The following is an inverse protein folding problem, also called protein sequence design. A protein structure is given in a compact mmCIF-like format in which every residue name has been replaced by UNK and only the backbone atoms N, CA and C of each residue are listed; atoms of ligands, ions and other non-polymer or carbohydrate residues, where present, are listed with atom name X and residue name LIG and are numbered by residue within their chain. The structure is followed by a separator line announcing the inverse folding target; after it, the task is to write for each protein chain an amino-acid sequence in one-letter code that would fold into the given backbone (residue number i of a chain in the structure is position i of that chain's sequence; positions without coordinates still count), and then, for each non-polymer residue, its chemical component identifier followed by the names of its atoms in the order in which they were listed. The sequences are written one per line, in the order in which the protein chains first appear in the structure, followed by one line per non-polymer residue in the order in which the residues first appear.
data_IF_019491644498
#
_entry.id   IF_019491644498
#
_cell.length_a   1.000
_cell.length_b   1.000
_cell.length_c   1.000
_cell.angle_alpha   90.00
_cell.angle_beta   90.00
_cell.angle_gamma   90.00
#
_symmetry.space_group_name_H-M   'P 1'
#
loop_
_entity.id
_entity.type
_entity.pdbx_description
1 polymer ?
#
# COMPACT_ATOMS: atom_id res chain seq x y z
N UNK A 1 11.38 2.05 15.12
CA UNK A 1 10.78 1.73 13.11
C UNK A 1 11.92 2.56 12.50
N UNK A 2 12.38 1.10 11.89
CA UNK A 2 13.81 0.39 11.60
C UNK A 2 13.64 -1.39 11.45
N UNK A 3 12.86 -1.83 10.94
CA UNK A 3 13.03 -3.03 10.72
C UNK A 3 12.57 -3.83 9.89
N UNK A 4 13.56 -4.06 8.82
CA UNK A 4 13.19 -5.17 7.80
C UNK A 4 12.33 -5.04 6.39
N UNK A 5 12.72 -3.46 6.02
CA UNK A 5 12.58 -3.47 4.47
C UNK A 5 14.19 -3.81 3.41
N UNK A 6 14.84 -4.37 4.43
CA UNK A 6 15.76 -5.09 3.28
C UNK A 6 15.25 -6.90 2.98
N UNK A 7 14.72 -7.34 4.13
CA UNK A 7 14.17 -8.60 3.30
C UNK A 7 12.41 -8.47 2.43
N UNK A 8 12.34 -7.65 2.03
CA UNK A 8 11.63 -7.42 0.97
C UNK A 8 11.86 -7.58 -0.61
N UNK A 9 13.06 -7.31 -0.52
CA UNK A 9 13.67 -7.23 -1.66
C UNK A 9 14.33 -8.11 -2.22
N UNK A 10 14.60 -9.21 -1.66
CA UNK A 10 15.12 -10.70 -1.85
C UNK A 10 14.04 -11.76 -2.17
N UNK A 11 12.63 -11.23 -1.79
CA UNK A 11 11.28 -12.15 -1.73
C UNK A 11 10.77 -11.91 -3.01
N UNK A 12 11.03 -11.23 -4.36
CA UNK A 12 10.28 -10.56 -5.16
C UNK A 12 11.13 -10.73 -6.39
N UNK A 13 10.13 -11.72 -7.58
CA UNK A 13 10.47 -11.72 -8.60
C UNK A 13 9.97 -11.07 -9.59
N UNK A 14 10.34 -11.19 -10.74
CA UNK A 14 9.40 -10.56 -11.83
C UNK A 14 9.13 -11.38 -12.62
N UNK A 15 7.48 -11.61 -13.56
CA UNK A 15 7.05 -12.40 -14.74
C UNK A 15 6.40 -11.95 -15.60
N UNK A 16 6.16 -11.75 -16.37
CA UNK A 16 4.99 -11.30 -17.51
C UNK A 16 4.81 -9.45 -17.28
N UNK A 17 6.09 -8.92 -16.97
CA UNK A 17 5.74 -7.33 -16.36
C UNK A 17 5.56 -7.22 -14.95
N UNK A 18 5.27 -8.31 -14.03
CA UNK A 18 4.70 -7.82 -13.08
C UNK A 18 5.92 -8.56 -11.85
N UNK A 19 5.89 -7.88 -11.04
CA UNK A 19 6.58 -7.86 -9.70
C UNK A 19 5.76 -8.77 -8.74
N UNK A 20 5.95 -9.73 -8.14
CA UNK A 20 5.41 -10.97 -7.46
C UNK A 20 6.38 -10.87 -6.00
N UNK A 21 5.81 -10.74 -4.79
CA UNK A 21 6.25 -11.01 -3.74
C UNK A 21 6.04 -12.27 -2.81
N UNK A 22 6.96 -13.11 -2.86
CA UNK A 22 6.40 -14.78 -1.75
C UNK A 22 6.06 -14.09 -1.18
N UNK A 23 4.97 -14.79 -0.82
CA UNK A 23 3.92 -14.84 0.46
C UNK A 23 4.80 -15.11 1.88
N UNK A 24 5.30 -13.81 3.00
CA UNK A 24 5.71 -13.75 3.91
C UNK A 24 5.61 -13.41 5.14
N UNK A 25 6.07 -13.59 6.52
CA UNK A 25 5.26 -13.24 7.64
C UNK A 25 5.68 -12.44 8.46
N UNK A 26 4.72 -11.66 8.38
CA UNK A 26 5.46 -9.54 9.04
C UNK A 26 4.99 -9.98 10.46
N UNK A 27 5.71 -9.72 11.72
CA UNK A 27 5.51 -8.75 13.15
C UNK A 27 4.92 -7.60 13.37
N UNK A 28 4.14 -7.37 13.82
CA UNK A 28 3.62 -5.99 13.83
C UNK A 28 2.94 -5.89 15.43
N UNK A 29 3.86 -4.78 16.33
CA UNK A 29 4.54 -4.85 17.34
C UNK A 29 3.45 -3.17 17.69
N UNK A 30 2.30 -2.82 18.76
CA UNK A 30 1.45 -2.11 19.04
C UNK A 30 1.35 -2.10 20.80
N UNK A 31 1.25 -0.95 21.34
CA UNK A 31 0.85 -0.63 22.31
C UNK A 31 -0.72 -0.44 22.76
N UNK A 32 -1.04 -0.68 23.72
CA UNK A 32 -2.85 -0.60 24.03
C UNK A 32 -2.84 0.33 24.11
N UNK A 33 -3.74 1.23 23.96
CA UNK A 33 -4.20 2.67 23.86
C UNK A 33 -4.85 2.66 25.71
N UNK A 34 -5.41 3.92 25.85
CA UNK A 34 -6.14 3.49 27.21
C UNK A 34 -7.61 3.65 27.18
N UNK A 35 -8.33 4.00 25.58
CA UNK A 35 -8.69 3.98 25.06
C UNK A 35 -9.83 2.65 24.37
N UNK A 36 -8.65 2.01 24.18
CA UNK A 36 -8.46 0.48 24.27
C UNK A 36 -8.18 -0.41 25.09
N UNK A 37 -8.36 -0.62 26.49
CA UNK A 37 -7.92 -1.24 27.12
C UNK A 37 -9.39 -2.12 27.59
N UNK A 38 -9.55 -3.30 27.73
CA UNK A 38 -10.66 -4.13 27.98
C UNK A 38 -10.18 -5.59 28.06
N UNK A 39 -11.07 -6.33 27.29
CA UNK A 39 -11.00 -7.56 27.29
C UNK A 39 -10.20 -7.90 25.80
N UNK A 40 -9.28 -9.06 25.98
CA UNK A 40 -8.32 -8.88 24.64
C UNK A 40 -8.86 -9.16 23.26
N UNK A 41 -9.95 -9.62 23.24
CA UNK A 41 -10.93 -9.87 21.99
C UNK A 41 -11.17 -8.50 21.61
N UNK A 42 -11.82 -7.34 22.33
CA UNK A 42 -11.99 -5.97 21.96
C UNK A 42 -10.81 -5.65 21.14
N UNK A 43 -9.91 -5.20 22.30
CA UNK A 43 -8.39 -4.82 21.88
C UNK A 43 -8.16 -5.50 20.59
N UNK A 44 -8.05 -6.62 20.41
CA UNK A 44 -7.62 -7.09 19.06
C UNK A 44 -8.48 -7.09 17.80
N UNK A 45 -9.82 -6.70 17.98
CA UNK A 45 -11.23 -6.28 16.94
C UNK A 45 -10.35 -4.59 17.00
N UNK A 46 -10.42 -3.91 17.64
CA UNK A 46 -10.02 -2.91 17.21
C UNK A 46 -8.84 -1.72 17.03
N UNK A 47 -7.94 -3.20 17.96
CA UNK A 47 -6.88 -2.48 16.74
C UNK A 47 -6.33 -2.80 15.33
N UNK A 48 -6.86 -3.71 15.08
CA UNK A 48 -7.21 -4.44 13.58
C UNK A 48 -7.96 -3.57 12.75
N UNK A 49 -8.90 -3.12 13.36
CA UNK A 49 -9.86 -2.24 12.25
C UNK A 49 -9.14 -1.10 12.00
N UNK A 50 -8.42 -0.61 12.82
CA UNK A 50 -7.42 1.22 12.16
C UNK A 50 -6.15 0.81 11.86
N UNK A 51 -5.70 -0.26 11.98
CA UNK A 51 -4.40 -0.88 10.77
C UNK A 51 -4.56 -1.45 9.89
N UNK A 52 -3.26 -1.49 8.64
CA UNK A 52 -3.76 -1.68 7.43
C UNK A 52 -3.60 -3.23 7.29
N UNK A 53 -4.69 -3.77 8.40
CA UNK A 53 -5.28 -5.29 9.20
C UNK A 53 -6.43 -5.28 9.25
N UNK A 54 -7.60 -4.64 8.29
CA UNK A 54 -8.81 -5.38 8.39
C UNK A 54 -8.88 -6.54 7.88
N UNK A 55 -9.29 -7.32 8.76
CA UNK A 55 -9.34 -8.85 8.70
C UNK A 55 -10.34 -8.65 7.38
N UNK A 56 -10.22 -9.54 6.91
CA UNK A 56 -11.01 -10.42 5.86
C UNK A 56 -12.14 -10.87 6.98
N UNK A 57 -13.34 -9.96 6.41
CA UNK A 57 -14.59 -10.13 7.43
C UNK A 57 -14.58 -12.30 7.48
N UNK A 58 -14.37 -12.49 8.71
CA UNK A 58 -14.65 -13.87 9.32
C UNK A 58 -16.14 -13.70 9.39
N UNK A 59 -16.95 -14.95 9.19
CA UNK A 59 -18.18 -14.97 9.27
C UNK A 59 -18.33 -15.17 11.02
N UNK A 60 -16.71 -15.71 11.78
CA UNK A 60 -17.02 -15.76 13.17
C UNK A 60 -15.52 -14.98 13.43
N UNK A 61 -15.53 -14.30 14.00
CA UNK A 61 -14.22 -12.83 14.81
C UNK A 61 -13.45 -13.98 15.71
N UNK A 62 -14.17 -14.92 16.13
CA UNK A 62 -13.94 -15.03 17.96
C UNK A 62 -13.36 -16.86 17.76
N UNK A 63 -13.54 -17.57 16.88
CA UNK A 63 -12.74 -18.75 16.44
C UNK A 63 -11.87 -18.06 15.43
N UNK A 64 -11.73 -17.21 15.25
CA UNK A 64 -10.29 -16.67 14.06
C UNK A 64 -8.94 -16.52 15.12
N UNK A 65 -9.66 -15.51 16.35
CA UNK A 65 -8.86 -14.94 17.20
C UNK A 65 -8.60 -16.13 18.83
N UNK A 66 -9.15 -16.72 18.69
CA UNK A 66 -8.81 -18.24 19.73
C UNK A 66 -7.88 -18.84 18.96
N UNK A 67 -8.00 -19.08 17.53
CA UNK A 67 -7.10 -19.89 16.82
C UNK A 67 -6.00 -18.74 16.71
N UNK A 68 -5.81 -17.83 16.41
CA UNK A 68 -4.41 -16.94 16.57
C UNK A 68 -3.67 -16.99 18.02
N UNK A 69 -4.45 -16.78 19.07
CA UNK A 69 -3.57 -16.85 20.04
C UNK A 69 -3.41 -18.68 20.49
N UNK A 70 -3.68 -19.54 20.35
CA UNK A 70 -3.11 -20.96 20.42
C UNK A 70 -2.34 -20.91 19.63
N UNK A 71 -2.61 -20.49 18.44
CA UNK A 71 -1.11 -20.90 17.23
C UNK A 71 0.07 -19.35 17.71
N UNK A 72 0.31 -18.49 18.78
CA UNK A 72 1.18 -17.75 18.90
C UNK A 72 1.35 -16.80 17.73
N UNK A 73 0.18 -16.64 17.11
CA UNK A 73 0.33 -15.35 15.86
C UNK A 73 -0.19 -14.54 16.22
N UNK A 74 -0.74 -14.30 17.97
CA UNK A 74 -0.95 -12.68 18.52
C UNK A 74 -0.47 -13.18 19.90
N UNK A 75 0.21 -12.02 20.16
CA UNK A 75 0.78 -12.44 21.89
C UNK A 75 0.35 -11.42 22.26
N UNK A 76 0.62 -10.59 23.77
CA UNK A 76 0.90 -9.91 24.93
C UNK A 76 1.87 -9.77 26.19
N UNK A 77 2.28 -8.87 26.26
CA UNK A 77 2.86 -8.38 27.68
C UNK A 77 2.22 -7.09 28.19
N UNK A 78 1.00 -7.85 29.21
CA UNK A 78 0.35 -6.87 30.21
C UNK A 78 1.66 -5.70 30.66
N UNK A 79 2.57 -5.60 31.18
CA UNK A 79 2.94 -4.76 31.76
C UNK A 79 4.64 -4.49 31.34
N UNK A 80 4.16 -4.30 30.12
CA UNK A 80 5.51 -3.95 29.68
C UNK A 80 6.00 -2.58 29.97
N UNK A 81 5.05 -1.46 29.97
CA UNK A 81 6.18 -0.53 30.40
C UNK A 81 6.86 -0.73 31.79
N UNK A 82 6.23 -1.64 33.02
CA UNK A 82 7.32 -1.57 33.86
C UNK A 82 8.58 -2.40 33.79
N UNK A 83 8.28 -3.19 32.76
CA UNK A 83 9.42 -4.02 32.65
C UNK A 83 10.33 -3.70 31.41
N UNK A 84 9.85 -2.85 30.77
CA UNK A 84 10.78 -2.56 29.34
C UNK A 84 10.86 -0.86 29.58
N UNK A 85 10.84 -0.05 30.77
CA UNK A 85 10.89 1.39 30.76
C UNK A 85 11.83 1.95 30.05
N UNK A 86 12.81 2.01 29.44
CA UNK A 86 13.16 2.31 28.16
C UNK A 86 13.10 2.02 26.98
N UNK A 87 11.77 1.12 26.73
CA UNK A 87 11.63 0.37 25.47
C UNK A 87 13.01 -0.89 25.31
N UNK A 88 12.57 -1.55 24.35
CA UNK A 88 13.31 -2.39 23.84
C UNK A 88 12.51 -3.94 23.38
N UNK A 89 13.08 -5.18 22.99
CA UNK A 89 12.33 -6.50 22.68
C UNK A 89 11.52 -7.26 24.38
N UNK A 90 10.75 -7.50 23.70
CA UNK A 90 10.21 -8.26 24.84
C UNK A 90 10.83 -9.59 25.06
N UNK A 91 11.80 -10.21 25.58
CA UNK A 91 12.02 -11.85 25.57
C UNK A 91 10.61 -13.29 25.85
N UNK A 92 11.06 -14.29 25.39
CA UNK A 92 10.34 -15.32 25.15
C UNK A 92 9.38 -15.45 26.76
N UNK A 93 10.19 -15.40 28.11
CA UNK A 93 9.60 -15.72 29.05
C UNK A 93 8.40 -14.42 28.73
N UNK A 94 8.98 -13.21 28.78
CA UNK A 94 7.95 -12.39 28.92
C UNK A 94 6.52 -12.42 28.44
N UNK A 95 6.69 -13.17 27.42
CA UNK A 95 5.44 -13.18 26.04
C UNK A 95 4.81 -14.47 26.75
N UNK A 96 5.27 -15.27 27.47
CA UNK A 96 4.52 -16.56 28.63
C UNK A 96 3.98 -16.59 29.73
N UNK A 97 4.68 -15.75 30.53
CA UNK A 97 4.52 -15.51 31.92
C UNK A 97 3.81 -14.99 31.97
N UNK A 98 3.45 -13.56 31.08
CA UNK A 98 2.77 -12.75 31.03
C UNK A 98 2.14 -11.83 29.82
N UNK A 99 1.84 -12.82 29.24
CA UNK A 99 0.80 -13.73 28.16
C UNK A 99 -0.71 -13.13 28.96
N UNK A 100 -1.45 -13.28 27.82
CA UNK A 100 -3.07 -13.75 28.31
C UNK A 100 -3.09 -15.14 27.69
N UNK A 101 -3.92 -16.32 28.11
CA UNK A 101 -3.91 -17.58 27.76
C UNK A 101 -5.50 -17.80 26.84
N UNK A 102 -6.49 -16.50 27.78
CA UNK A 102 -7.97 -16.44 26.91
C UNK A 102 -7.96 -15.28 26.11
N UNK A 103 -9.35 -15.24 25.79
CA UNK A 103 -10.09 -13.88 24.93
C UNK A 103 -10.50 -12.89 25.57
N UNK A 104 -11.22 -13.03 26.83
CA UNK A 104 -12.20 -12.68 27.72
C UNK A 104 -10.72 -12.01 28.87
N UNK A 105 -9.77 -12.69 28.94
CA UNK A 105 -8.59 -11.95 29.98
C UNK A 105 -8.72 -10.39 30.02
N UNK A 106 -8.98 -9.40 30.97
CA UNK A 106 -8.79 -8.10 30.89
C UNK A 106 -7.14 -7.18 30.22
N UNK A 107 -6.80 -6.42 29.64
CA UNK A 107 -5.76 -5.75 29.11
C UNK A 107 -5.92 -4.81 29.33
N UNK A 108 -4.81 -4.01 29.99
CA UNK A 108 -4.76 -2.79 30.04
C UNK A 108 -4.04 -2.47 29.29
N UNK A 109 -3.86 -0.64 29.22
CA UNK A 109 -2.90 -0.02 29.15
C UNK A 109 -2.04 0.41 28.48
N UNK A 110 -1.11 0.59 28.03
CA UNK A 110 0.15 -0.10 28.03
C UNK A 110 1.01 -1.58 27.70
N UNK A 111 -0.43 -2.23 27.88
CA UNK A 111 0.26 -3.59 27.12
C UNK A 111 1.01 -3.60 25.93
N UNK A 112 2.08 -4.40 25.58
CA UNK A 112 2.77 -4.37 24.46
C UNK A 112 1.64 -5.89 23.35
N UNK A 113 1.58 -5.31 21.92
CA UNK A 113 0.60 -6.25 21.87
C UNK A 113 1.43 -6.75 20.47
N UNK A 114 1.60 -8.04 20.07
CA UNK A 114 2.66 -8.54 19.10
C UNK A 114 1.44 -9.10 18.09
N UNK A 115 1.41 -8.92 16.84
CA UNK A 115 0.70 -9.66 16.03
C UNK A 115 1.45 -10.46 14.67
N UNK A 116 1.75 -11.23 14.18
CA UNK A 116 1.89 -12.50 13.38
C UNK A 116 1.03 -12.02 12.08
N UNK A 117 0.98 -12.00 11.19
CA UNK A 117 0.18 -11.82 10.11
C UNK A 117 0.79 -12.87 8.53
N UNK A 118 0.27 -13.17 7.79
CA UNK A 118 0.81 -13.85 6.28
C UNK A 118 0.46 -12.40 5.52
N UNK A 119 1.79 -12.24 5.04
CA UNK A 119 1.06 -10.88 4.26
C UNK A 119 1.19 -11.47 2.84
N UNK A 120 -0.11 -11.24 1.68
CA UNK A 120 0.30 -11.48 0.54
C UNK A 120 0.43 -9.88 -0.29
N UNK A 121 1.71 -9.61 -0.35
CA UNK A 121 1.68 -8.45 -1.31
C UNK A 121 0.61 -8.81 -2.71
N UNK A 122 -0.03 -7.30 -3.22
CA UNK A 122 -0.39 -7.49 -4.49
C UNK A 122 0.91 -7.42 -5.68
N UNK A 123 0.43 -8.29 -6.87
CA UNK A 123 1.49 -7.65 -7.81
C UNK A 123 1.51 -6.75 -8.88
N UNK A 124 2.58 -6.00 -8.58
CA UNK A 124 2.59 -4.31 -9.09
C UNK A 124 3.25 -4.78 -10.32
N UNK A 125 3.35 -3.58 -11.06
CA UNK A 125 4.13 -3.69 -12.56
C UNK A 125 5.45 -3.18 -11.98
N UNK A 126 6.28 -3.83 -12.84
CA UNK A 126 7.83 -4.34 -12.80
C UNK A 126 8.61 -3.14 -13.03
N UNK A 127 7.83 -2.74 -14.15
CA UNK A 127 8.20 -1.38 -15.23
C UNK A 127 7.42 0.04 -15.22
N UNK A 128 7.58 1.37 -15.32
CA UNK A 128 6.92 2.11 -15.52
C UNK A 128 6.91 2.07 -17.05
N UNK A 129 5.20 2.48 -16.99
CA UNK A 129 4.60 3.12 -18.83
C UNK A 129 6.00 4.07 -19.65
N UNK A 130 5.87 3.62 -20.47
CA UNK A 130 7.07 4.61 -21.42
C UNK A 130 6.04 5.28 -22.31
N UNK A 131 5.87 6.82 -22.56
CA UNK A 131 5.57 7.43 -23.83
C UNK A 131 6.52 7.10 -25.31
N UNK A 132 6.22 6.64 -26.12
CA UNK A 132 6.58 6.21 -27.43
C UNK A 132 6.66 7.12 -28.34
N UNK A 133 5.38 8.18 -28.70
CA UNK A 133 4.77 8.89 -29.16
C UNK A 133 4.08 9.85 -28.72
N UNK A 134 4.29 10.92 -29.04
CA UNK A 134 2.79 12.19 -28.90
C UNK A 134 3.13 13.11 -29.97
N UNK A 135 1.97 13.28 -29.86
CA UNK A 135 1.72 14.20 -31.12
C UNK A 135 0.97 15.23 -30.89
N UNK A 136 1.36 16.41 -30.53
CA UNK A 136 0.90 18.20 -30.07
C UNK A 136 -0.71 18.44 -31.06
N UNK A 137 -0.15 18.21 -31.87
CA UNK A 137 -1.34 18.75 -33.09
C UNK A 137 -2.63 17.76 -32.92
N UNK A 138 -2.78 16.26 -33.00
CA UNK A 138 -4.07 15.56 -32.76
C UNK A 138 -4.12 15.43 -31.22
N UNK A 139 -3.59 15.62 -30.39
CA UNK A 139 -3.34 15.20 -28.60
C UNK A 139 -3.45 13.84 -28.85
N UNK A 140 -3.03 13.12 -30.26
CA UNK A 140 -2.59 11.40 -29.57
C UNK A 140 -1.44 11.42 -28.71
N UNK A 141 -1.51 10.37 -27.85
CA UNK A 141 -0.54 10.22 -27.31
C UNK A 141 -0.34 8.48 -27.47
N UNK A 142 0.89 7.74 -27.22
CA UNK A 142 1.13 6.36 -27.71
C UNK A 142 1.82 5.74 -26.71
N UNK A 143 1.79 5.30 -25.22
CA UNK A 143 1.91 4.16 -24.31
C UNK A 143 2.81 2.60 -24.40
N UNK A 144 3.37 2.63 -24.23
CA UNK A 144 3.68 1.55 -23.85
C UNK A 144 3.50 0.78 -21.99
N UNK A 145 2.43 0.04 -22.40
CA UNK A 145 1.90 -0.08 -21.54
C UNK A 145 2.24 -1.60 -20.61
N UNK A 146 3.38 -2.04 -19.35
CA UNK A 146 2.97 -2.42 -18.54
C UNK A 146 2.53 -3.46 -17.82
N UNK A 147 2.71 -4.73 -17.94
CA UNK A 147 1.61 -5.40 -17.58
C UNK A 147 1.56 -5.15 -15.85
N UNK A 148 0.36 -5.61 -15.15
CA UNK A 148 -0.18 -5.26 -13.84
C UNK A 148 -0.73 -3.34 -14.17
N UNK A 149 -0.09 -2.96 -14.82
CA UNK A 149 -0.98 -1.64 -14.20
C UNK A 149 -2.03 -1.19 -15.32
N UNK A 150 -3.61 -1.35 -14.07
CA UNK A 150 -5.12 -0.73 -15.03
C UNK A 150 -4.74 0.30 -15.46
N UNK A 151 -5.54 0.52 -16.34
CA UNK A 151 -5.80 1.83 -17.47
C UNK A 151 -6.07 3.04 -15.83
N UNK A 152 -7.42 2.49 -15.57
CA UNK A 152 -8.21 3.49 -14.76
C UNK A 152 -7.74 2.89 -12.86
N UNK A 153 -8.33 3.93 -12.11
CA UNK A 153 -8.23 3.46 -10.84
C UNK A 153 -9.52 2.43 -10.86
N UNK A 154 -9.67 1.58 -10.29
CA UNK A 154 -10.68 0.25 -10.09
C UNK A 154 -11.17 0.97 -8.50
N UNK A 155 -12.58 0.69 -8.10
CA UNK A 155 -13.04 1.06 -6.18
C UNK A 155 -12.41 -0.04 -5.53
N UNK A 156 -11.07 -0.47 -5.70
CA UNK A 156 -11.07 -1.21 -4.45
C UNK A 156 -10.02 -0.51 -3.92
N UNK A 157 -9.76 -0.80 -2.43
CA UNK A 157 -8.68 -0.83 -1.66
C UNK A 157 -7.29 -0.11 -1.90
N UNK A 158 -6.42 1.00 -2.00
CA UNK A 158 -5.30 1.05 -2.35
C UNK A 158 -5.01 0.96 -3.94
N UNK A 159 -6.08 1.53 -4.59
CA UNK A 159 -6.18 2.22 -6.26
C UNK A 159 -6.80 3.47 -6.04
N UNK A 160 -7.04 4.33 -4.89
CA UNK A 160 -7.53 5.37 -4.85
C UNK A 160 -5.91 6.46 -5.78
N UNK A 161 -6.66 6.62 -6.88
CA UNK A 161 -6.16 7.61 -7.98
C UNK A 161 -4.51 7.52 -8.57
N UNK A 162 -3.48 7.22 -7.63
CA UNK A 162 -2.38 7.59 -8.28
C UNK A 162 -1.33 6.55 -8.80
N UNK A 163 -2.12 4.87 -9.19
CA UNK A 163 -1.49 4.05 -9.36
C UNK A 163 -1.40 3.46 -10.38
N UNK A 164 -2.60 4.54 -11.22
CA UNK A 164 -3.04 3.71 -12.89
C UNK A 164 -2.44 4.61 -13.93
N UNK A 165 -2.76 4.07 -15.34
CA UNK A 165 -1.89 4.03 -16.26
C UNK A 165 -2.11 5.62 -16.91
N UNK A 166 -3.17 6.46 -16.46
CA UNK A 166 -3.57 7.65 -17.13
C UNK A 166 -2.78 8.66 -16.09
N UNK A 167 -3.24 7.92 -14.83
CA UNK A 167 -2.37 9.38 -13.94
C UNK A 167 -0.86 8.90 -14.07
N UNK A 168 -0.17 8.02 -14.23
CA UNK A 168 1.32 7.54 -14.29
C UNK A 168 1.82 8.38 -15.49
N UNK A 169 1.12 8.28 -16.81
CA UNK A 169 1.42 9.04 -17.93
C UNK A 169 1.06 10.58 -17.95
N UNK A 170 -0.11 10.58 -17.35
CA UNK A 170 -0.05 12.02 -16.80
C UNK A 170 1.47 12.66 -16.33
N UNK A 171 1.97 12.20 -14.85
CA UNK A 171 3.05 12.40 -14.00
C UNK A 171 4.05 12.59 -15.48
N UNK A 172 4.36 11.75 -15.89
CA UNK A 172 5.42 11.48 -17.03
C UNK A 172 5.22 13.08 -18.07
N UNK A 173 4.12 13.05 -18.65
CA UNK A 173 4.10 14.13 -19.25
C UNK A 173 4.32 15.69 -18.51
N UNK A 174 3.99 16.08 -17.40
CA UNK A 174 4.13 16.64 -16.49
C UNK A 174 5.59 17.00 -16.10
N UNK A 175 6.41 15.97 -16.03
CA UNK A 175 7.82 16.07 -15.75
C UNK A 175 8.50 16.29 -16.72
N UNK A 176 8.25 16.02 -18.02
CA UNK A 176 8.98 16.16 -19.29
C UNK A 176 9.30 17.61 -19.67
N UNK A 177 7.41 18.18 -19.55
CA UNK A 177 7.41 19.83 -19.84
C UNK A 177 8.28 20.23 -18.52
N UNK A 178 8.17 19.98 -17.29
CA UNK A 178 9.23 21.15 -16.13
C UNK A 178 10.27 20.70 -16.82
N UNK A 179 10.98 19.75 -16.81
CA UNK A 179 12.55 19.62 -17.64
C UNK A 179 12.72 20.59 -18.64
N UNK A 180 11.63 20.59 -20.07
CA UNK A 180 11.74 21.47 -20.72
C UNK A 180 11.65 22.97 -20.54
N UNK A 181 10.80 22.84 -19.75
CA UNK A 181 10.65 24.55 -19.02
C UNK A 181 11.90 24.90 -18.29
N UNK A 182 12.50 24.03 -17.92
CA UNK A 182 14.01 24.11 -16.79
C UNK A 182 15.23 24.41 -17.60
N UNK A 183 14.85 24.03 -18.65
CA UNK A 183 16.20 24.47 -20.21
C UNK A 183 15.98 25.61 -20.68
N UNK A 184 14.78 25.92 -20.65
CA UNK A 184 13.97 27.25 -21.43
C UNK A 184 13.94 28.26 -20.66
N UNK A 185 15.30 29.58 -20.28
CA UNK A 185 15.49 30.45 -19.29
C UNK A 185 14.34 31.44 -19.85
N UNK A 186 13.77 31.41 -21.27
CA UNK A 186 12.67 32.25 -21.67
C UNK A 186 11.10 32.12 -21.08
N UNK A 187 11.04 30.67 -21.23
CA UNK A 187 9.63 30.52 -20.58
C UNK A 187 9.01 30.60 -19.14
N UNK A 188 10.05 30.59 -18.38
CA UNK A 188 9.84 30.77 -17.03
C UNK A 188 8.94 31.77 -16.21
N UNK A 189 8.79 33.05 -17.12
CA UNK A 189 8.10 34.26 -17.31
C UNK A 189 6.42 34.15 -17.35
N UNK A 190 6.14 32.86 -18.11
CA UNK A 190 4.87 32.96 -18.84
C UNK A 190 4.03 32.51 -18.43
N UNK A 191 4.16 31.06 -17.44
CA UNK A 191 3.08 30.50 -16.68
C UNK A 191 3.18 30.33 -15.26
N UNK A 192 2.67 31.50 -14.62
CA UNK A 192 1.96 31.23 -13.35
C UNK A 192 -0.11 30.54 -13.77
N UNK A 193 -0.27 29.70 -14.87
CA UNK A 193 -1.22 29.99 -14.67
C UNK A 193 -1.74 28.26 -16.12
N UNK A 194 -0.45 27.98 -15.43
CA UNK A 194 -1.01 26.50 -15.91
C UNK A 194 -2.27 25.81 -15.57
N UNK A 195 -3.44 25.77 -16.15
CA UNK A 195 -5.09 25.02 -15.82
C UNK A 195 -4.55 23.65 -15.17
N UNK A 196 -5.13 23.20 -14.20
CA UNK A 196 -5.14 22.02 -13.72
C UNK A 196 -5.00 20.37 -14.43
N UNK A 197 -5.90 20.51 -15.97
CA UNK A 197 -5.47 19.37 -16.93
C UNK A 197 -3.85 19.71 -17.84
N UNK A 198 -2.95 20.30 -17.25
CA UNK A 198 -1.85 20.51 -18.34
C UNK A 198 -0.90 19.19 -17.95
N UNK A 199 -0.92 18.51 -18.98
CA UNK A 199 -0.06 17.18 -19.43
C UNK A 199 -0.99 15.93 -18.68
N UNK A 200 -2.01 16.26 -18.60
CA UNK A 200 -3.42 14.98 -17.82
C UNK A 200 -3.43 14.63 -19.73
N UNK A 201 -3.64 13.20 -19.37
CA UNK A 201 -4.21 12.22 -20.56
C UNK A 201 -5.85 12.06 -19.77
N UNK A 202 -6.71 10.97 -20.69
CA UNK A 202 -7.74 10.63 -20.55
C UNK A 202 -7.84 8.72 -21.42
N UNK A 203 -8.32 7.94 -20.76
CA UNK A 203 -8.12 6.98 -21.07
C UNK A 203 -9.74 6.88 -22.33
N UNK A 204 -9.49 6.52 -23.64
CA UNK A 204 -10.46 6.45 -24.82
C UNK A 204 -10.75 4.95 -24.86
N UNK A 205 -9.65 4.25 -24.72
CA UNK A 205 -9.96 2.90 -24.46
C UNK A 205 -9.23 2.48 -23.11
N UNK A 206 -9.75 0.77 -23.21
CA UNK A 206 -9.05 -0.07 -21.78
C UNK A 206 -8.41 -1.17 -22.52
N UNK A 207 -7.13 -1.48 -21.32
CA UNK A 207 -6.55 -2.34 -21.23
C UNK A 207 -6.37 -3.43 -20.53
N UNK A 208 -6.71 -4.49 -20.10
CA UNK A 208 -6.82 -5.07 -18.92
C UNK A 208 -5.48 -4.68 -17.89
N UNK A 209 -5.33 -5.14 -16.29
CA UNK A 209 -4.18 -4.99 -16.04
C UNK A 209 -3.35 -6.20 -16.41
N UNK A 210 -3.86 -7.39 -16.66
CA UNK A 210 -2.57 -8.01 -16.45
C UNK A 210 -2.07 -7.83 -18.11
N UNK A 211 -2.43 -7.29 -19.01
CA UNK A 211 -1.82 -7.23 -20.74
C UNK A 211 -1.10 -6.35 -20.24
N UNK A 212 -0.36 -6.88 -20.90
CA UNK A 212 0.90 -5.39 -21.75
C UNK A 212 0.22 -5.13 -23.47
N UNK A 213 1.31 -3.95 -23.75
CA UNK A 213 0.97 -3.35 -25.24
C UNK A 213 0.74 -1.81 -25.32
N UNK A 214 0.32 -1.66 -26.52
CA UNK A 214 -0.02 -0.22 -27.11
C UNK A 214 -1.36 0.41 -26.45
N UNK A 215 -1.00 0.93 -25.52
CA UNK A 215 -2.61 2.34 -25.04
C UNK A 215 -2.19 3.20 -25.84
N UNK A 216 -3.83 3.76 -26.53
CA UNK A 216 -3.93 5.04 -27.26
C UNK A 216 -4.45 6.09 -26.15
N UNK A 217 -3.71 6.45 -25.00
CA UNK A 217 -4.80 7.68 -24.67
C UNK A 217 -4.60 9.00 -25.42
N UNK A 218 -5.43 10.26 -25.39
CA UNK A 218 -5.83 10.98 -25.45
C UNK A 218 -5.11 12.56 -24.89
N UNK A 219 -4.73 13.34 -24.93
CA UNK A 219 -4.15 14.41 -24.48
C UNK A 219 -5.07 15.78 -24.39
N UNK A 220 -6.37 15.71 -25.37
CA UNK A 220 -7.17 16.54 -25.54
C UNK A 220 -8.63 16.01 -24.72
N UNK A 221 -9.20 17.20 -24.23
CA UNK A 221 -10.39 16.66 -23.66
C UNK A 221 -11.47 16.50 -25.13
N UNK A 222 -11.65 17.03 -26.44
CA UNK A 222 -12.35 16.74 -27.37
C UNK A 222 -12.05 15.74 -27.87
N UNK A 223 -11.52 14.87 -27.97
CA UNK A 223 -10.94 13.27 -28.38
C UNK A 223 -11.21 12.28 -27.61
N UNK A 224 -11.69 12.67 -26.57
CA UNK A 224 -12.36 11.52 -24.95
C UNK A 224 -13.28 11.30 -24.98
N UNK A 225 -14.25 12.22 -26.18
CA UNK A 225 -15.70 11.83 -25.78
C UNK A 225 -16.18 11.38 -27.25
#
# INVERSE_FOLDING_TARGET
RDDDDSDALDRSFACGGLRYVEPYRRRVRVRVSKRHEGAFRDVLVNQVSKSEFAARNSDDVDAYWATALAARRVRCVIDALRKMPRGGEATEEMWTEMGVEHLDEFVPAGTLLEIERCVHERCVADAMPEIVFECEKTGLVVVEKPAGVPVLAGAAPGWQGYGNLAALTSALRRRRAAKDDAADETRRTKRARATGDAGKVWAVNRIDAPVSGIWLPAAAPAMAG
#
